data_IF_734887772885
#
_entry.id   IF_734887772885
#
_cell.length_a   1.000
_cell.length_b   1.000
_cell.length_c   1.000
_cell.angle_alpha   90.00
_cell.angle_beta   90.00
_cell.angle_gamma   90.00
#
_symmetry.space_group_name_H-M   'P 1'
#
loop_
_entity.id
_entity.type
_entity.pdbx_description
1 polymer ?
#
# COMPACT_ATOMS: atom_id res chain seq x y z
N UNK A 1 0.06 6.17 -20.69
CA UNK A 1 0.33 7.13 -19.66
C UNK A 1 0.52 6.13 -18.11
N UNK A 2 2.00 6.57 -17.73
CA UNK A 2 2.51 6.17 -16.56
C UNK A 2 2.16 6.70 -15.12
N UNK A 3 1.21 5.62 -14.63
CA UNK A 3 0.63 6.43 -13.24
C UNK A 3 1.09 5.35 -11.67
N UNK A 4 1.65 6.42 -11.23
CA UNK A 4 2.35 6.23 -10.10
C UNK A 4 0.97 5.10 -8.99
N UNK A 5 0.98 4.10 -8.03
CA UNK A 5 -0.02 3.65 -7.32
C UNK A 5 0.58 3.57 -5.93
N UNK A 6 -0.34 4.34 -5.29
CA UNK A 6 0.05 4.19 -3.81
C UNK A 6 -1.53 4.02 -3.21
N UNK A 7 -1.59 3.11 -2.34
CA UNK A 7 -2.53 2.75 -1.29
C UNK A 7 -2.63 2.61 -0.10
N UNK A 8 -3.31 2.76 0.78
CA UNK A 8 -3.25 2.44 2.33
C UNK A 8 -3.86 2.01 2.90
N UNK A 9 -4.23 1.02 3.89
CA UNK A 9 -5.29 1.04 4.62
C UNK A 9 -4.81 0.98 6.11
N UNK A 10 -5.54 1.70 6.94
CA UNK A 10 -5.18 2.01 8.33
C UNK A 10 -5.85 1.65 8.96
N UNK A 11 -5.96 0.94 10.31
CA UNK A 11 -7.07 0.58 11.63
C UNK A 11 -6.18 1.30 12.77
N UNK A 12 -7.21 1.81 13.45
CA UNK A 12 -7.13 3.01 14.98
C UNK A 12 -8.16 2.19 15.72
N UNK A 13 -7.99 2.08 16.94
CA UNK A 13 -8.02 1.73 18.03
C UNK A 13 -7.98 3.15 18.69
N UNK A 14 -7.81 3.52 20.02
CA UNK A 14 -6.90 4.67 20.58
C UNK A 14 -5.64 5.02 19.96
N UNK A 15 -5.21 4.51 19.38
CA UNK A 15 -4.03 4.75 18.82
C UNK A 15 -4.03 3.71 17.47
N UNK A 16 -3.14 4.26 16.46
CA UNK A 16 -3.11 3.11 15.02
C UNK A 16 -2.80 1.68 16.02
N UNK A 17 -3.65 0.97 15.05
CA UNK A 17 -3.14 -0.61 15.80
C UNK A 17 -2.68 -1.82 14.13
N UNK A 18 -2.62 -0.80 12.81
CA UNK A 18 -2.41 -1.46 12.01
C UNK A 18 -2.35 -0.52 10.87
N UNK A 19 -1.14 -0.92 9.81
CA UNK A 19 -1.29 -0.01 8.44
C UNK A 19 -0.59 -1.03 8.02
N UNK A 20 -1.52 -1.31 6.27
CA UNK A 20 -0.81 -1.78 5.14
C UNK A 20 -0.93 -0.73 3.90
N UNK A 21 0.27 -0.50 3.59
CA UNK A 21 0.40 0.61 1.97
C UNK A 21 0.66 -0.55 1.31
N UNK A 22 0.62 -0.27 -0.18
CA UNK A 22 0.93 -1.11 -1.62
C UNK A 22 0.92 0.45 -2.65
N UNK A 23 2.14 0.37 -3.05
CA UNK A 23 2.83 1.12 -3.84
C UNK A 23 3.91 0.27 -5.04
N UNK A 24 3.61 0.90 -6.29
CA UNK A 24 4.79 0.86 -7.22
C UNK A 24 4.66 2.18 -7.95
N UNK A 25 5.93 2.42 -8.33
CA UNK A 25 6.70 3.76 -9.60
C UNK A 25 6.05 3.62 -10.69
N UNK A 26 4.75 2.37 -11.33
CA UNK A 26 4.77 2.93 -12.32
C UNK A 26 3.91 1.73 -12.84
N UNK A 27 2.45 1.88 -13.13
CA UNK A 27 1.40 0.85 -13.22
C UNK A 27 1.15 0.68 -15.02
N UNK A 28 1.49 -0.48 -15.29
CA UNK A 28 1.23 -0.75 -16.85
C UNK A 28 -0.08 -1.69 -17.36
N UNK A 29 -1.05 -1.58 -18.12
CA UNK A 29 -1.92 -2.99 -18.11
C UNK A 29 -1.52 -3.24 -19.72
N UNK A 30 -1.27 -4.42 -19.78
CA UNK A 30 -1.58 -5.09 -21.19
C UNK A 30 -2.84 -5.62 -21.11
N UNK A 31 -3.55 -4.38 -22.18
CA UNK A 31 -4.81 -4.65 -23.24
C UNK A 31 -4.57 -5.70 -23.47
N UNK A 32 -5.42 -6.57 -23.29
CA UNK A 32 -5.71 -8.02 -23.87
C UNK A 32 -6.19 -7.60 -25.46
N UNK A 33 -5.19 -8.45 -26.55
CA UNK A 33 -5.57 -8.13 -27.86
C UNK A 33 -6.84 -9.07 -27.83
N UNK A 34 -7.45 -7.95 -28.07
CA UNK A 34 -9.20 -8.35 -28.42
C UNK A 34 -9.44 -8.11 -29.92
N UNK A 35 -9.18 -8.43 -31.14
CA UNK A 35 -9.56 -8.56 -32.11
C UNK A 35 -10.97 -7.37 -32.42
N UNK A 36 -10.18 -5.96 -32.63
CA UNK A 36 -11.35 -5.13 -33.34
C UNK A 36 -11.27 -4.95 -35.04
N UNK A 37 -12.47 -6.25 -35.88
CA UNK A 37 -12.84 -6.29 -36.85
C UNK A 37 -13.28 -5.16 -37.12
N UNK A 38 -12.67 -4.09 -37.60
CA UNK A 38 -13.76 -2.39 -37.96
C UNK A 38 -12.57 -1.94 -39.48
N UNK A 39 -12.99 -2.35 -40.47
CA UNK A 39 -12.39 -1.10 -41.44
C UNK A 39 -12.83 -0.21 -41.49
N UNK A 40 -11.87 0.88 -41.75
CA UNK A 40 -12.05 2.21 -43.15
C UNK A 40 -11.00 2.50 -43.41
N UNK A 41 -10.21 2.33 -43.96
CA UNK A 41 -9.13 3.27 -44.71
C UNK A 41 -8.73 5.16 -44.76
N UNK A 42 -7.25 4.18 -44.59
CA UNK A 42 -6.53 4.59 -45.80
C UNK A 42 -5.74 6.04 -45.82
N UNK A 43 -3.98 6.57 -45.21
CA UNK A 43 -3.42 7.17 -46.33
C UNK A 43 -2.08 6.29 -46.12
N UNK A 44 -1.48 6.45 -46.97
CA UNK A 44 0.09 5.76 -47.10
C UNK A 44 0.99 6.60 -46.71
N UNK A 45 1.97 5.90 -45.88
CA UNK A 45 3.88 6.48 -46.26
C UNK A 45 4.36 4.91 -45.70
N UNK A 46 4.79 4.81 -46.57
CA UNK A 46 6.17 3.68 -47.09
C UNK A 46 7.21 3.78 -45.62
N UNK A 47 7.57 2.76 -45.04
CA UNK A 47 9.04 3.03 -44.69
C UNK A 47 9.58 1.68 -44.19
N UNK A 48 10.22 0.85 -44.87
CA UNK A 48 10.43 -0.53 -44.24
C UNK A 48 11.89 -0.45 -43.97
N UNK A 49 12.23 -1.04 -42.78
CA UNK A 49 13.66 -1.37 -42.36
C UNK A 49 13.65 -2.04 -41.48
N UNK A 50 14.01 -3.43 -41.92
CA UNK A 50 14.33 -4.47 -40.93
C UNK A 50 15.64 -3.76 -40.23
N UNK A 51 15.66 -4.15 -38.67
CA UNK A 51 16.90 -4.94 -37.78
C UNK A 51 16.64 -5.27 -36.66
N UNK A 52 17.17 -6.39 -36.44
CA UNK A 52 18.21 -7.24 -35.04
C UNK A 52 17.56 -7.23 -33.86
N UNK A 53 16.45 -8.29 -33.63
CA UNK A 53 17.05 -9.11 -32.86
C UNK A 53 18.03 -8.69 -31.57
N UNK A 54 17.77 -8.29 -30.16
CA UNK A 54 18.84 -8.80 -28.94
C UNK A 54 17.59 -9.41 -28.03
N UNK A 55 17.60 -10.72 -28.25
CA UNK A 55 16.71 -10.83 -26.54
C UNK A 55 17.71 -11.02 -25.55
N UNK A 56 17.95 -10.03 -25.01
CA UNK A 56 18.73 -10.24 -23.81
C UNK A 56 17.56 -10.64 -22.78
N UNK A 57 16.82 -12.03 -22.42
CA UNK A 57 16.55 -12.50 -21.64
C UNK A 57 17.10 -12.89 -20.14
N UNK A 58 17.71 -11.72 -20.14
CA UNK A 58 18.44 -11.70 -19.09
C UNK A 58 17.14 -12.59 -18.02
N UNK A 59 17.79 -14.03 -17.56
CA UNK A 59 17.33 -14.27 -16.21
C UNK A 59 18.27 -14.04 -15.14
N UNK A 60 17.32 -12.78 -14.51
CA UNK A 60 17.82 -12.60 -13.03
C UNK A 60 17.14 -13.20 -12.58
N UNK A 61 18.56 -14.20 -11.94
CA UNK A 61 17.67 -15.04 -10.94
C UNK A 61 17.13 -14.07 -9.40
N UNK A 62 15.58 -13.50 -9.52
CA UNK A 62 15.04 -12.76 -8.89
C UNK A 62 14.79 -13.46 -7.34
N UNK A 63 16.44 -13.12 -6.69
CA UNK A 63 16.66 -14.22 -4.99
C UNK A 63 15.96 -13.44 -4.25
N UNK A 64 14.81 -12.69 -4.74
CA UNK A 64 13.73 -11.86 -3.87
C UNK A 64 14.43 -10.39 -3.35
N UNK A 65 15.83 -10.22 -3.86
CA UNK A 65 16.43 -9.67 -2.60
C UNK A 65 16.31 -8.02 -3.55
N UNK A 66 15.94 -6.83 -3.02
CA UNK A 66 15.86 -5.55 -3.66
C UNK A 66 17.19 -4.96 -4.23
N UNK A 67 17.14 -4.60 -5.72
CA UNK A 67 18.20 -4.25 -5.95
C UNK A 67 19.33 -3.17 -5.75
N UNK A 68 20.24 -3.01 -6.20
CA UNK A 68 21.09 -1.95 -5.58
C UNK A 68 20.40 -0.87 -5.94
N UNK A 69 20.09 -0.35 -7.70
CA UNK A 69 19.17 0.45 -7.86
C UNK A 69 18.47 0.84 -7.14
N UNK A 70 17.55 0.19 -6.38
CA UNK A 70 16.73 1.02 -5.42
C UNK A 70 17.33 2.01 -4.74
N UNK A 71 18.44 1.65 -4.01
CA UNK A 71 19.24 2.40 -2.85
C UNK A 71 19.68 3.66 -3.85
N UNK A 72 20.06 3.78 -4.79
CA UNK A 72 20.98 4.75 -5.88
C UNK A 72 20.06 5.84 -6.15
N UNK A 73 19.02 4.97 -6.98
CA UNK A 73 18.20 6.07 -7.92
C UNK A 73 17.11 6.65 -7.18
N UNK A 74 17.09 6.60 -5.60
CA UNK A 74 16.15 7.26 -4.33
C UNK A 74 14.77 6.85 -4.62
N UNK A 75 14.67 5.16 -4.90
CA UNK A 75 13.66 4.42 -5.16
C UNK A 75 13.33 4.15 -3.12
N UNK A 76 13.94 3.77 -2.70
CA UNK A 76 14.02 3.94 -1.17
C UNK A 76 13.28 5.36 -0.71
N UNK A 77 14.47 6.31 -1.03
CA UNK A 77 13.66 7.80 -0.20
C UNK A 77 11.85 8.15 -0.63
N UNK A 78 11.54 7.31 -1.88
CA UNK A 78 10.37 7.99 -2.24
C UNK A 78 9.13 6.80 -1.51
N UNK A 79 9.37 5.45 -1.05
CA UNK A 79 9.02 4.82 -0.14
C UNK A 79 8.48 5.19 0.83
N UNK A 80 9.74 5.97 1.61
CA UNK A 80 10.19 6.63 2.98
C UNK A 80 9.38 7.80 2.82
N UNK A 81 9.24 8.43 2.09
CA UNK A 81 8.22 9.48 1.73
C UNK A 81 6.68 9.28 1.78
N UNK A 82 6.04 8.18 1.03
CA UNK A 82 5.19 7.54 0.94
C UNK A 82 4.14 6.91 2.04
N UNK A 83 4.98 6.17 3.67
CA UNK A 83 4.63 5.84 4.09
C UNK A 83 4.89 6.82 4.81
N UNK A 84 5.91 7.68 5.42
CA UNK A 84 5.00 9.03 5.84
C UNK A 84 4.14 10.00 6.45
N UNK A 85 3.86 9.83 4.63
CA UNK A 85 2.90 10.76 4.08
C UNK A 85 1.97 10.45 4.47
N UNK A 86 1.61 8.70 4.40
CA UNK A 86 0.36 7.58 4.24
C UNK A 86 0.19 7.99 6.12
N UNK A 87 1.19 7.77 6.83
CA UNK A 87 1.02 7.51 8.19
C UNK A 87 0.17 8.86 9.15
N UNK A 88 1.02 10.05 8.30
CA UNK A 88 0.14 11.48 8.76
C UNK A 88 -1.43 11.74 8.42
N UNK A 89 -1.10 11.17 6.63
CA UNK A 89 -3.00 11.62 6.43
C UNK A 89 -3.94 10.52 7.33
N UNK A 90 -3.38 9.24 7.59
CA UNK A 90 -4.12 8.36 8.56
C UNK A 90 -4.55 9.43 9.83
N UNK A 91 -3.13 9.53 10.49
CA UNK A 91 -3.41 10.12 12.01
C UNK A 91 -3.87 11.34 11.87
N UNK A 92 -4.04 12.23 10.81
CA UNK A 92 -5.01 13.51 10.69
C UNK A 92 -6.53 13.25 10.48
N UNK A 93 -6.91 12.13 9.56
CA UNK A 93 -7.99 11.64 9.72
C UNK A 93 -8.85 10.58 11.19
N UNK A 94 -7.73 10.28 11.60
CA UNK A 94 -8.56 9.80 13.22
C UNK A 94 -8.71 10.67 14.30
N UNK A 95 -7.98 11.96 14.11
CA UNK A 95 -8.01 13.09 14.98
C UNK A 95 -9.31 13.85 15.18
N UNK A 96 -9.43 13.85 13.55
CA UNK A 96 -10.76 14.49 12.98
C UNK A 96 -12.12 14.13 13.02
N UNK A 97 -11.90 12.44 13.41
CA UNK A 97 -13.22 11.78 13.56
C UNK A 97 -13.44 11.22 15.22
N UNK A 98 -12.78 12.16 15.57
CA UNK A 98 -13.16 11.71 17.47
C UNK A 98 -14.18 12.26 17.91
N UNK A 99 -14.59 13.84 17.44
CA UNK A 99 -15.89 14.35 17.89
C UNK A 99 -17.19 13.32 17.24
N UNK A 100 -17.43 13.05 16.42
CA UNK A 100 -18.09 11.72 15.47
C UNK A 100 -18.20 11.01 16.10
N UNK A 101 -17.36 10.04 16.63
CA UNK A 101 -16.87 8.85 17.68
C UNK A 101 -18.04 8.72 18.94
N UNK A 102 -17.36 10.08 19.50
CA UNK A 102 -17.96 10.28 21.04
C UNK A 102 -19.28 10.88 20.71
N UNK A 103 -19.96 11.45 19.71
CA UNK A 103 -21.18 12.00 19.78
C UNK A 103 -22.44 10.66 19.50
N UNK A 104 -21.72 10.04 18.57
CA UNK A 104 -22.75 8.67 18.19
C UNK A 104 -22.08 7.21 19.17
N UNK A 105 -22.83 7.10 20.01
CA UNK A 105 -22.56 5.98 20.88
C UNK A 105 -23.10 4.55 20.40
N UNK A 106 -23.66 4.76 19.03
CA UNK A 106 -24.45 3.36 18.46
C UNK A 106 -23.89 2.90 17.05
N UNK A 107 -22.70 3.73 16.77
CA UNK A 107 -21.92 3.36 15.67
C UNK A 107 -21.01 2.03 16.10
N UNK A 108 -20.81 1.51 15.48
CA UNK A 108 -20.49 -0.02 15.66
C UNK A 108 -19.64 -0.51 14.58
N UNK A 109 -19.69 0.38 13.09
CA UNK A 109 -18.40 0.26 12.41
C UNK A 109 -18.04 1.48 11.75
N UNK A 110 -16.90 1.63 11.38
CA UNK A 110 -16.47 3.27 10.70
C UNK A 110 -15.43 2.85 9.67
N UNK A 111 -15.47 3.23 8.41
CA UNK A 111 -14.71 3.04 7.33
C UNK A 111 -14.85 4.74 6.89
N UNK A 112 -13.53 5.37 6.39
CA UNK A 112 -13.34 6.63 5.88
C UNK A 112 -12.24 6.09 4.36
N UNK A 113 -13.05 6.57 3.65
CA UNK A 113 -12.18 6.79 2.44
C UNK A 113 -12.05 8.08 1.79
N UNK A 114 -10.72 8.52 1.21
CA UNK A 114 -10.36 9.95 -0.02
C UNK A 114 -10.98 9.63 -0.70
N UNK A 115 -11.42 10.48 -1.45
CA UNK A 115 -11.55 10.98 -2.68
C UNK A 115 -11.00 10.71 -3.83
N UNK A 116 -9.56 9.91 -4.02
CA UNK A 116 -8.89 9.56 -4.84
C UNK A 116 -8.66 7.49 -4.41
N UNK A 117 -9.50 7.47 -3.58
CA UNK A 117 -9.54 5.93 -3.39
C UNK A 117 -8.18 5.59 -2.91
N UNK A 118 -7.01 6.07 -2.86
CA UNK A 118 -6.16 5.90 -1.97
C UNK A 118 -6.09 5.63 -0.68
N UNK A 119 -6.52 6.00 -0.27
CA UNK A 119 -6.62 5.67 1.34
C UNK A 119 -8.16 5.16 2.28
N UNK A 120 -7.70 4.49 2.89
CA UNK A 120 -8.91 4.09 3.54
C UNK A 120 -8.64 4.02 5.23
N UNK A 121 -9.15 4.77 5.68
CA UNK A 121 -8.90 4.58 7.48
C UNK A 121 -10.12 3.22 8.06
N UNK A 122 -10.19 2.48 8.93
CA UNK A 122 -11.20 1.76 9.36
C UNK A 122 -11.23 1.49 10.84
N UNK A 123 -12.55 1.51 11.87
CA UNK A 123 -12.42 1.25 12.82
C UNK A 123 -13.91 0.00 13.10
N UNK A 124 -13.86 -0.68 13.84
CA UNK A 124 -14.58 -1.89 13.94
C UNK A 124 -15.00 -1.72 15.45
N UNK A 125 -16.27 -2.42 15.91
CA UNK A 125 -16.68 -2.04 17.59
C UNK A 125 -16.08 -1.66 18.76
N UNK A 126 -15.12 -2.38 18.68
CA UNK A 126 -14.16 -2.56 20.02
C UNK A 126 -13.00 -1.97 19.99
N UNK A 127 -12.45 -1.43 18.71
CA UNK A 127 -11.92 0.15 18.37
C UNK A 127 -12.45 1.40 18.52
N UNK A 128 -14.10 1.21 18.02
CA UNK A 128 -14.41 2.37 18.45
C UNK A 128 -14.86 2.47 19.83
N UNK A 129 -15.61 1.46 20.79
CA UNK A 129 -15.63 1.27 22.45
C UNK A 129 -14.27 1.54 23.19
N UNK A 130 -13.09 1.51 22.92
CA UNK A 130 -11.95 1.80 23.19
C UNK A 130 -11.37 3.17 22.79
N UNK A 131 -11.72 4.00 21.86
CA UNK A 131 -11.06 5.06 21.76
C UNK A 131 -12.22 6.44 22.22
N UNK A 132 -13.74 5.64 22.91
CA UNK A 132 -14.69 6.35 23.49
C UNK A 132 -13.98 6.45 25.22
N UNK A 133 -13.78 5.14 25.42
CA UNK A 133 -13.29 5.21 27.11
C UNK A 133 -11.93 5.62 26.91
N UNK A 134 -11.21 5.37 26.12
CA UNK A 134 -9.63 6.08 26.19
C UNK A 134 -9.31 7.42 25.06
N UNK A 135 -10.20 8.52 24.93
CA UNK A 135 -9.63 9.76 23.99
C UNK A 135 -8.45 9.64 23.65
N UNK A 136 -7.94 10.22 22.55
CA UNK A 136 -6.51 10.14 22.49
C UNK A 136 -5.57 11.70 23.47
N UNK A 137 -4.53 11.06 23.80
CA UNK A 137 -3.78 12.61 24.31
C UNK A 137 -3.25 12.97 22.86
N UNK A 138 -3.52 14.50 23.03
CA UNK A 138 -3.12 15.05 21.83
C UNK A 138 -2.02 15.60 21.40
N UNK A 139 -1.31 14.96 20.40
CA UNK A 139 -0.36 15.84 20.01
C UNK A 139 -0.21 17.68 20.53
N UNK A 140 0.27 17.94 21.19
CA UNK A 140 0.02 19.12 22.05
C UNK A 140 0.43 20.71 20.93
N UNK A 141 1.14 20.23 19.92
CA UNK A 141 1.15 21.50 18.43
C UNK A 141 0.75 20.82 16.90
N UNK A 142 0.03 19.66 16.87
CA UNK A 142 -0.52 19.16 15.61
C UNK A 142 -2.01 18.94 15.53
N UNK A 143 -2.57 19.00 14.95
CA UNK A 143 -3.78 18.28 14.39
C UNK A 143 -4.37 17.09 14.08
N UNK A 144 -3.54 16.08 14.85
CA UNK A 144 -3.01 14.59 14.47
C UNK A 144 -2.98 13.93 15.63
N UNK A 145 -3.19 12.71 15.60
CA UNK A 145 -3.03 11.61 16.71
C UNK A 145 -1.83 11.59 16.61
N UNK A 146 -1.21 11.20 17.84
CA UNK A 146 0.35 10.63 17.99
C UNK A 146 0.32 9.75 17.10
N UNK A 147 1.18 9.21 16.32
CA UNK A 147 1.94 7.84 15.63
C UNK A 147 2.89 7.45 16.66
N UNK A 148 2.81 6.33 17.21
CA UNK A 148 3.47 5.46 18.13
C UNK A 148 4.79 4.95 17.84
N UNK A 149 5.75 4.06 18.05
CA UNK A 149 7.11 3.69 17.47
C UNK A 149 6.39 2.55 16.97
N UNK A 150 6.86 2.05 15.82
CA UNK A 150 6.26 1.07 14.92
C UNK A 150 7.20 0.22 14.45
N UNK A 151 6.91 -0.70 14.34
CA UNK A 151 7.48 -2.06 13.59
C UNK A 151 6.84 -2.22 11.94
N UNK A 152 7.84 -2.39 11.09
CA UNK A 152 7.54 -2.62 9.92
C UNK A 152 8.02 -3.53 9.03
N UNK A 153 7.57 -4.22 8.24
CA UNK A 153 7.82 -5.36 7.17
C UNK A 153 7.65 -4.58 5.92
N UNK A 154 8.37 -4.69 5.03
CA UNK A 154 8.98 -4.33 3.55
C UNK A 154 8.86 -5.68 2.68
N UNK A 155 8.43 -5.19 1.84
CA UNK A 155 8.28 -6.71 0.82
C UNK A 155 8.42 -5.85 -0.80
N UNK A 156 9.35 -6.18 -1.46
CA UNK A 156 9.82 -5.21 -2.75
C UNK A 156 9.88 -6.30 -4.29
N UNK A 157 9.18 -6.06 -5.02
CA UNK A 157 9.38 -6.67 -6.29
C UNK A 157 10.15 -5.33 -7.49
N UNK A 158 10.98 -5.69 -8.28
CA UNK A 158 11.40 -5.03 -9.15
C UNK A 158 10.23 -4.68 -10.58
N UNK A 159 9.30 -5.80 -10.71
CA UNK A 159 8.63 -6.18 -12.07
C UNK A 159 7.17 -7.33 -10.62
N UNK A 160 5.89 -7.02 -11.05
CA UNK A 160 5.31 -7.80 -10.53
C UNK A 160 3.82 -7.91 -11.32
N UNK A 161 4.06 -8.46 -12.61
CA UNK A 161 2.71 -8.91 -13.15
C UNK A 161 1.41 -9.66 -12.84
N UNK A 162 0.43 -9.03 -12.19
CA UNK A 162 -0.24 -10.00 -11.89
C UNK A 162 -1.79 -10.93 -13.05
N UNK A 163 -2.57 -11.51 -12.60
CA UNK A 163 -3.20 -12.46 -13.30
C UNK A 163 -3.54 -11.64 -14.65
N UNK A 164 -4.25 -10.47 -13.89
CA UNK A 164 -5.30 -9.92 -14.76
C UNK A 164 -4.18 -9.10 -15.97
N UNK A 165 -2.95 -9.00 -16.07
CA UNK A 165 -2.55 -8.62 -17.02
C UNK A 165 -1.83 -7.02 -16.48
N UNK A 166 -2.40 -6.70 -15.18
CA UNK A 166 -1.72 -5.83 -14.96
C UNK A 166 -0.08 -5.80 -14.49
N UNK A 167 0.59 -4.68 -14.96
CA UNK A 167 2.05 -5.13 -14.40
C UNK A 167 2.39 -3.98 -13.64
N UNK A 168 3.34 -4.09 -12.18
CA UNK A 168 3.42 -3.15 -11.19
C UNK A 168 4.80 -3.03 -11.38
N UNK A 169 5.23 -1.98 -11.70
CA UNK A 169 7.21 -1.88 -11.69
C UNK A 169 7.45 -1.12 -10.24
N UNK A 170 8.16 -2.14 -9.78
CA UNK A 170 9.11 -1.25 -8.37
C UNK A 170 7.95 -1.52 -7.22
N UNK A 171 6.91 -2.46 -7.64
CA UNK A 171 5.87 -3.32 -6.38
C UNK A 171 6.41 -3.02 -5.06
N UNK A 172 6.00 -2.18 -4.08
CA UNK A 172 6.17 -2.61 -2.81
C UNK A 172 5.68 -2.42 -1.64
N UNK A 173 5.40 -3.55 -1.02
CA UNK A 173 4.04 -3.58 -0.11
C UNK A 173 5.01 -3.26 1.31
N UNK A 174 4.03 -2.40 2.25
CA UNK A 174 5.00 -2.35 3.92
C UNK A 174 3.24 -2.72 4.47
N UNK A 175 4.10 -2.99 5.85
CA UNK A 175 2.80 -3.62 6.96
C UNK A 175 3.73 -2.69 7.96
N UNK A 176 2.58 -2.30 9.15
CA UNK A 176 3.00 -1.60 10.16
C UNK A 176 2.48 -2.01 10.88
N UNK A 177 2.80 -2.25 12.29
CA UNK A 177 2.51 -2.06 13.55
C UNK A 177 3.13 -1.15 14.64
N UNK A 178 1.90 -1.38 15.82
CA UNK A 178 2.85 -0.27 16.83
C UNK A 178 4.43 -1.44 17.43
N UNK A 179 5.40 -1.08 17.98
CA UNK A 179 6.05 -1.47 18.27
C UNK A 179 5.97 -2.12 19.94
N UNK A 180 5.49 -1.83 20.70
CA UNK A 180 4.47 -2.16 21.97
C UNK A 180 3.54 -3.07 22.15
N UNK A 181 2.79 -3.06 21.03
CA UNK A 181 1.36 -3.99 21.56
C UNK A 181 1.75 -5.28 21.75
N UNK A 182 0.99 -5.55 22.82
CA UNK A 182 1.07 -7.21 23.45
C UNK A 182 0.70 -7.75 22.53
N UNK A 183 2.02 -8.93 22.09
CA UNK A 183 1.61 -10.40 21.16
C UNK A 183 -0.05 -10.70 21.58
N UNK A 184 -1.14 -10.29 21.01
CA UNK A 184 -2.26 -11.17 20.75
C UNK A 184 -1.69 -12.17 20.04
N UNK A 185 -1.51 -13.35 20.82
CA UNK A 185 -0.89 -14.11 19.85
C UNK A 185 -2.20 -14.92 19.09
N UNK A 186 -2.56 -14.60 18.05
CA UNK A 186 -3.09 -15.09 17.06
C UNK A 186 -1.87 -15.79 16.30
N UNK A 187 -1.42 -17.01 16.58
CA UNK A 187 -0.75 -17.71 15.98
C UNK A 187 -1.61 -18.39 15.04
N UNK A 188 -1.02 -17.74 13.31
CA UNK A 188 -1.54 -18.06 12.30
C UNK A 188 -2.14 -16.50 11.88
N UNK A 189 -2.49 -15.90 12.08
CA UNK A 189 -3.50 -14.38 11.60
C UNK A 189 -2.44 -13.17 11.16
N UNK A 190 -1.15 -13.65 11.28
CA UNK A 190 -0.13 -12.62 10.71
C UNK A 190 -0.24 -11.77 9.36
N UNK A 191 -0.63 -13.14 8.66
CA UNK A 191 -0.59 -12.97 7.00
C UNK A 191 -1.95 -12.58 6.51
N UNK A 192 -3.26 -12.98 7.16
CA UNK A 192 -4.27 -12.55 6.73
C UNK A 192 -4.62 -11.09 6.59
N UNK A 193 -4.25 -10.35 7.67
CA UNK A 193 -4.69 -9.10 7.33
C UNK A 193 -4.22 -8.42 6.84
N UNK A 194 -3.00 -8.66 5.82
CA UNK A 194 -1.94 -7.76 5.51
C UNK A 194 -2.74 -8.53 3.54
N UNK A 195 -2.69 -9.98 3.21
CA UNK A 195 -3.88 -10.54 2.12
C UNK A 195 -4.50 -9.41 2.25
N UNK A 196 -5.85 -9.57 2.95
CA UNK A 196 -7.26 -8.97 2.97
C UNK A 196 -7.38 -7.10 3.20
N UNK A 197 -6.25 -6.58 2.96
CA UNK A 197 -5.98 -5.29 3.01
C UNK A 197 -6.52 -4.49 2.08
N UNK A 198 -6.60 -5.17 0.78
CA UNK A 198 -6.90 -4.38 -0.37
C UNK A 198 -7.58 -4.96 -1.47
N UNK A 199 -8.71 -4.75 -1.92
CA UNK A 199 -9.63 -5.02 -3.30
C UNK A 199 -8.86 -5.89 -4.21
N UNK A 200 -9.54 -6.36 -4.57
CA UNK A 200 -8.99 -6.90 -6.17
C UNK A 200 -8.76 -5.75 -7.56
N UNK A 201 -8.18 -5.28 -8.24
CA UNK A 201 -6.82 -6.38 -8.17
C UNK A 201 -5.25 -6.78 -7.28
N UNK A 202 -5.62 -5.25 -6.37
CA UNK A 202 -4.40 -5.06 -5.40
C UNK A 202 -4.21 -6.01 -4.03
N UNK A 203 -5.32 -6.99 -3.73
CA UNK A 203 -5.56 -7.77 -2.92
C UNK A 203 -4.35 -9.12 -3.47
N UNK A 204 -4.59 -9.43 -4.87
CA UNK A 204 -3.60 -10.38 -5.29
C UNK A 204 -2.44 -10.12 -5.58
N UNK A 205 -2.09 -8.38 -5.79
CA UNK A 205 -0.37 -7.98 -5.84
C UNK A 205 0.19 -8.08 -3.87
N UNK A 206 -0.78 -7.73 -2.80
CA UNK A 206 -0.31 -8.05 -1.51
C UNK A 206 -0.11 -9.67 -1.73
N UNK A 207 -0.75 -10.68 -1.74
CA UNK A 207 -0.82 -12.46 -1.55
C UNK A 207 0.65 -12.37 -2.32
N UNK A 208 1.08 -12.14 -3.64
CA UNK A 208 2.36 -12.28 -4.30
C UNK A 208 3.55 -11.95 -3.36
N UNK A 209 3.11 -10.31 -3.12
CA UNK A 209 4.60 -9.85 -1.87
C UNK A 209 5.04 -10.32 -1.02
N UNK A 210 3.83 -10.60 -0.18
CA UNK A 210 4.09 -11.42 0.98
C UNK A 210 4.94 -12.80 0.91
N UNK A 211 4.74 -13.09 -0.16
CA UNK A 211 5.65 -14.53 -0.86
C UNK A 211 7.12 -14.36 -1.14
N UNK A 212 7.88 -13.33 -0.80
CA UNK A 212 9.03 -12.84 -1.16
C UNK A 212 9.85 -12.19 0.13
N UNK A 213 11.31 -12.06 0.23
CA UNK A 213 12.26 -11.59 1.04
C UNK A 213 11.71 -10.60 1.79
N UNK A 214 11.68 -10.91 3.07
CA UNK A 214 10.71 -9.41 3.82
C UNK A 214 12.22 -9.15 4.51
N UNK A 215 11.93 -7.26 4.93
CA UNK A 215 13.21 -6.91 5.35
C UNK A 215 12.34 -5.77 6.54
N UNK A 216 12.79 -5.98 7.44
CA UNK A 216 12.67 -5.50 9.31
C UNK A 216 12.94 -4.16 9.04
N UNK A 217 12.37 -3.33 9.67
CA UNK A 217 12.65 -1.66 9.98
C UNK A 217 11.56 -1.38 11.09
N UNK A 218 12.26 -0.40 11.57
CA UNK A 218 11.66 0.72 13.22
C UNK A 218 11.41 2.09 12.57
N UNK A 219 10.66 2.46 13.31
CA UNK A 219 10.00 3.92 12.70
C UNK A 219 9.94 4.69 14.23
N UNK A 220 10.22 5.85 14.63
CA UNK A 220 10.30 6.14 16.34
C UNK A 220 8.88 6.63 16.16
N UNK A 221 8.22 6.78 17.18
CA UNK A 221 7.13 8.02 17.22
C UNK A 221 7.77 9.29 17.02
N UNK A 222 6.12 10.04 16.23
CA UNK A 222 6.23 11.21 15.83
C UNK A 222 4.84 12.15 15.84
#
# INVERSE_FOLDING_TARGET
MRVFLLKWKAQFGSTLDNCVILGASSVVQKMGDYDCLGTCNNYDSVNNDNNNSNNNNGVENDNGSIPESFYTNGGLKLRVVWTISSLIAASARHYLLQPIIAEHKTLENLVLTDTDGQGVLSMNKEQLEELRVKPLSPSSAAKRTLVPALNMRLWYAPHLELPNGMVLKGATLVAIKPSEQPKKDLVGSEGNWIASAFEEPFGTAARMLVKRRTYCLEMNSF
#
